data_IF_589917558542
#
_entry.id   IF_589917558542
#
_cell.length_a   1.000
_cell.length_b   1.000
_cell.length_c   1.000
_cell.angle_alpha   90.00
_cell.angle_beta   90.00
_cell.angle_gamma   90.00
#
_symmetry.space_group_name_H-M   'P 1'
#
loop_
_entity.id
_entity.type
_entity.pdbx_description
1 polymer ?
#
# COMPACT_ATOMS: atom_id res chain seq x y z
N UNK A 1 2.25 5.61 -30.59
CA UNK A 1 3.14 4.96 -29.76
C UNK A 1 2.15 5.19 -28.11
N UNK A 2 2.86 3.85 -27.09
CA UNK A 2 1.57 3.65 -25.64
C UNK A 2 2.51 4.17 -24.93
N UNK A 3 1.52 6.01 -24.89
CA UNK A 3 2.17 6.46 -23.40
C UNK A 3 1.05 6.01 -22.14
N UNK A 4 1.82 5.76 -20.89
CA UNK A 4 1.82 4.68 -19.90
C UNK A 4 2.06 6.08 -18.83
N UNK A 5 0.69 5.59 -17.83
CA UNK A 5 1.22 6.11 -16.20
C UNK A 5 1.44 5.57 -15.30
N UNK A 6 2.87 5.61 -14.48
CA UNK A 6 3.34 4.40 -13.95
C UNK A 6 4.28 5.36 -13.08
N UNK A 7 4.25 4.45 -11.73
CA UNK A 7 5.33 5.10 -10.57
C UNK A 7 6.66 5.31 -11.53
N UNK A 8 7.29 6.49 -10.80
CA UNK A 8 9.30 6.39 -11.04
C UNK A 8 9.65 6.79 -9.79
N UNK A 9 10.27 6.08 -9.34
CA UNK A 9 10.65 5.56 -7.93
C UNK A 9 11.97 7.07 -7.42
N UNK A 10 11.85 7.21 -5.96
CA UNK A 10 12.65 8.52 -5.85
C UNK A 10 13.08 8.09 -4.53
N UNK A 11 13.40 8.99 -4.16
CA UNK A 11 14.74 8.62 -2.34
C UNK A 11 15.50 7.79 -2.08
N UNK A 12 15.64 7.33 -1.39
CA UNK A 12 16.83 6.53 -0.46
C UNK A 12 16.94 5.25 -0.73
N UNK A 13 17.48 4.41 -0.57
CA UNK A 13 17.29 2.74 -0.74
C UNK A 13 16.56 2.39 0.63
N UNK A 14 16.15 2.85 1.77
CA UNK A 14 15.38 2.48 2.97
C UNK A 14 14.36 3.39 2.87
N UNK A 15 14.28 4.47 2.25
CA UNK A 15 12.74 5.68 2.20
C UNK A 15 12.60 5.75 0.91
N UNK A 16 11.81 4.99 -0.01
CA UNK A 16 11.32 4.69 -1.22
C UNK A 16 10.24 6.15 -1.15
N UNK A 17 10.01 6.44 -2.12
CA UNK A 17 9.24 7.66 -2.45
C UNK A 17 8.82 7.93 -3.98
N UNK A 18 7.58 7.91 -4.60
CA UNK A 18 7.18 7.61 -5.72
C UNK A 18 6.84 9.29 -6.23
N UNK A 19 6.78 9.27 -7.43
CA UNK A 19 6.36 10.36 -8.59
C UNK A 19 4.95 9.07 -9.34
N UNK A 20 4.00 9.90 -9.76
CA UNK A 20 2.99 8.82 -10.80
C UNK A 20 3.26 10.29 -11.89
N UNK A 21 3.68 9.62 -12.78
CA UNK A 21 4.41 10.30 -14.08
C UNK A 21 3.68 9.98 -15.56
N UNK A 22 3.08 10.33 -16.43
CA UNK A 22 3.24 10.23 -17.50
C UNK A 22 4.65 10.50 -18.53
N UNK A 23 4.66 8.88 -19.27
CA UNK A 23 5.79 8.66 -19.82
C UNK A 23 5.56 7.46 -21.25
N UNK A 24 6.57 7.44 -22.24
CA UNK A 24 6.57 7.00 -23.31
C UNK A 24 6.54 5.77 -22.47
N UNK A 25 5.99 4.09 -23.17
CA UNK A 25 5.96 3.19 -22.66
C UNK A 25 7.09 2.63 -23.06
N UNK A 26 7.90 2.51 -23.58
CA UNK A 26 9.60 2.39 -24.04
C UNK A 26 10.65 2.95 -23.28
N UNK A 27 10.77 4.42 -23.01
CA UNK A 27 11.13 5.01 -21.84
C UNK A 27 11.54 4.04 -20.71
N UNK A 28 12.68 4.16 -20.10
CA UNK A 28 13.05 3.49 -19.02
C UNK A 28 12.99 4.08 -17.42
N UNK A 29 12.43 3.25 -16.41
CA UNK A 29 11.36 3.37 -15.66
C UNK A 29 11.68 4.76 -14.75
N UNK A 30 12.88 5.20 -14.64
CA UNK A 30 13.34 6.27 -13.97
C UNK A 30 13.88 7.43 -14.55
N UNK A 31 13.66 7.17 -16.20
CA UNK A 31 14.01 8.35 -17.66
C UNK A 31 13.15 9.20 -17.73
N UNK A 32 12.88 10.03 -18.48
CA UNK A 32 12.72 11.01 -18.96
C UNK A 32 11.40 10.78 -18.81
N UNK A 33 10.41 11.68 -18.59
CA UNK A 33 8.90 11.68 -18.58
C UNK A 33 8.18 12.77 -19.18
N UNK A 34 7.13 12.94 -19.60
CA UNK A 34 6.25 13.86 -20.60
C UNK A 34 5.70 14.61 -19.43
N UNK A 35 5.00 14.55 -18.38
CA UNK A 35 4.53 14.93 -17.08
C UNK A 35 4.57 14.44 -16.06
N UNK A 36 4.67 15.54 -14.63
CA UNK A 36 4.31 14.53 -13.62
C UNK A 36 2.89 14.89 -12.65
N UNK A 37 1.75 14.09 -12.66
CA UNK A 37 0.61 14.31 -12.40
C UNK A 37 0.35 14.13 -10.64
N UNK A 38 1.25 13.54 -9.80
CA UNK A 38 1.61 12.91 -8.41
C UNK A 38 2.31 12.31 -7.80
N UNK A 39 2.04 12.12 -6.87
CA UNK A 39 3.16 11.74 -5.87
C UNK A 39 2.50 10.90 -4.84
N UNK A 40 3.49 9.61 -4.64
CA UNK A 40 2.75 8.68 -3.50
C UNK A 40 3.98 8.46 -2.72
N UNK A 41 3.64 8.25 -1.07
CA UNK A 41 4.69 7.89 -0.29
C UNK A 41 3.96 6.88 0.44
N UNK A 42 4.47 5.44 0.32
CA UNK A 42 4.54 4.06 0.95
C UNK A 42 4.60 4.03 2.63
N UNK A 43 5.50 4.98 2.77
CA UNK A 43 6.28 5.03 4.33
C UNK A 43 4.92 5.31 5.36
N UNK A 44 3.97 6.45 5.14
CA UNK A 44 3.11 6.54 5.53
C UNK A 44 1.72 5.45 5.96
N UNK A 45 1.60 5.44 7.32
CA UNK A 45 -0.43 4.67 7.05
C UNK A 45 -1.07 5.65 7.80
N UNK A 46 -2.06 6.01 6.78
CA UNK A 46 -2.14 5.36 5.78
C UNK A 46 -1.33 6.00 4.19
N UNK A 47 -0.67 5.12 3.54
CA UNK A 47 -0.18 5.90 2.52
C UNK A 47 -0.73 7.28 1.88
N UNK A 48 0.29 8.39 1.95
CA UNK A 48 -0.08 9.38 1.36
C UNK A 48 0.36 9.48 -0.04
N UNK A 49 -1.05 9.80 -0.65
CA UNK A 49 -1.29 9.95 -2.55
C UNK A 49 -1.57 11.38 -2.32
N UNK A 50 -0.38 12.12 -3.33
CA UNK A 50 -1.13 13.71 -3.48
C UNK A 50 -1.48 13.49 -5.76
N UNK A 51 -2.48 13.67 -5.94
CA UNK A 51 -2.60 13.45 -7.19
C UNK A 51 -3.46 14.42 -7.74
N UNK A 52 -3.34 14.87 -9.06
CA UNK A 52 -3.81 15.90 -9.32
C UNK A 52 -5.28 15.20 -10.39
N UNK A 53 -6.46 15.37 -9.80
CA UNK A 53 -7.61 14.32 -10.51
C UNK A 53 -7.46 14.81 -11.72
N UNK A 54 -7.65 16.50 -12.23
CA UNK A 54 -8.24 17.02 -13.99
C UNK A 54 -6.70 16.41 -14.50
N UNK A 55 -6.08 16.48 -14.33
CA UNK A 55 -4.54 16.28 -15.55
C UNK A 55 -4.25 14.73 -15.26
N UNK A 56 -4.76 13.63 -14.37
CA UNK A 56 -5.19 12.04 -14.90
C UNK A 56 -6.40 11.75 -15.38
N UNK A 57 -7.60 12.35 -15.49
CA UNK A 57 -8.43 12.35 -16.25
C UNK A 57 -8.60 12.89 -17.57
N UNK A 58 -7.36 14.01 -17.64
CA UNK A 58 -7.21 14.25 -19.41
C UNK A 58 -6.35 13.23 -19.71
N UNK A 59 -5.63 12.56 -19.06
CA UNK A 59 -4.57 12.09 -19.94
C UNK A 59 -5.35 10.37 -19.95
N UNK A 60 -6.61 10.04 -19.53
CA UNK A 60 -7.13 9.33 -19.52
C UNK A 60 -8.01 8.94 -20.53
N UNK A 61 -8.27 10.45 -21.18
CA UNK A 61 -9.54 10.51 -22.15
C UNK A 61 -8.57 10.46 -23.38
N UNK A 62 -7.26 11.30 -23.44
CA UNK A 62 -5.91 11.05 -24.32
C UNK A 62 -5.50 9.51 -24.66
N UNK A 63 -6.16 8.35 -23.77
CA UNK A 63 -5.68 7.48 -23.91
C UNK A 63 -4.75 6.41 -23.18
N UNK A 64 -4.00 7.07 -22.34
CA UNK A 64 -2.96 6.83 -21.33
C UNK A 64 -3.35 5.58 -20.51
N UNK A 65 -2.41 4.71 -20.98
CA UNK A 65 -2.97 3.45 -19.85
C UNK A 65 -1.89 3.82 -18.79
N UNK A 66 -2.69 3.02 -17.73
CA UNK A 66 -2.45 2.97 -15.87
C UNK A 66 -1.70 1.86 -16.17
N UNK A 67 -0.47 1.52 -15.16
CA UNK A 67 -0.20 0.78 -14.35
C UNK A 67 -0.81 -0.11 -13.73
N UNK A 68 -0.65 -1.25 -12.89
CA UNK A 68 -1.88 -1.69 -12.03
C UNK A 68 -1.40 -1.15 -10.69
N UNK A 69 -0.96 -0.83 -10.31
CA UNK A 69 -0.70 -0.21 -9.15
C UNK A 69 -0.88 1.49 -9.19
N UNK A 70 -0.82 1.97 -10.38
CA UNK A 70 -1.25 3.79 -10.79
C UNK A 70 -2.97 3.44 -11.03
N UNK A 71 -3.55 2.34 -11.48
CA UNK A 71 -4.72 2.27 -11.62
C UNK A 71 -5.64 1.73 -9.89
N UNK A 72 -4.91 1.23 -9.05
CA UNK A 72 -5.12 1.24 -7.72
C UNK A 72 -5.49 2.50 -6.82
N UNK A 73 -4.03 3.28 -7.11
CA UNK A 73 -4.13 4.59 -6.92
C UNK A 73 -5.51 5.54 -7.08
N UNK A 74 -4.91 5.56 -8.51
CA UNK A 74 -6.39 5.91 -9.19
C UNK A 74 -7.80 5.71 -8.42
N UNK A 75 -8.36 4.55 -8.24
CA UNK A 75 -9.53 4.22 -7.99
C UNK A 75 -9.48 4.34 -6.17
N UNK A 76 -8.53 4.69 -5.53
CA UNK A 76 -8.65 5.00 -4.45
C UNK A 76 -9.17 6.62 -4.33
N UNK A 77 -8.27 7.25 -5.44
CA UNK A 77 -8.29 8.71 -5.38
C UNK A 77 -10.08 9.21 -6.60
N UNK A 78 -10.48 8.09 -6.81
CA UNK A 78 -11.75 7.97 -7.44
C UNK A 78 -11.86 8.60 -8.56
N UNK A 79 -10.57 8.99 -9.27
CA UNK A 79 -10.43 9.43 -10.71
C UNK A 79 -11.08 8.55 -11.19
N UNK A 80 -10.91 6.97 -11.66
CA UNK A 80 -12.04 6.32 -12.70
C UNK A 80 -13.26 6.19 -12.46
N UNK A 81 -13.82 6.75 -10.89
CA UNK A 81 -15.26 6.68 -10.46
C UNK A 81 -15.76 7.91 -11.40
N UNK A 82 -14.92 8.90 -11.31
CA UNK A 82 -15.31 10.39 -11.93
C UNK A 82 -15.22 10.12 -13.14
N UNK A 83 -14.18 9.43 -14.21
CA UNK A 83 -14.40 9.06 -15.43
C UNK A 83 -15.44 8.42 -15.80
N UNK A 84 -16.33 7.25 -15.06
CA UNK A 84 -17.19 6.30 -15.58
C UNK A 84 -18.50 7.24 -15.39
N UNK A 85 -18.79 8.21 -14.11
CA UNK A 85 -19.65 9.32 -14.04
C UNK A 85 -19.40 10.24 -15.40
N UNK A 86 -18.85 10.81 -15.92
CA UNK A 86 -18.60 11.27 -17.09
C UNK A 86 -18.57 10.83 -17.86
N UNK A 87 -18.92 9.56 -18.24
CA UNK A 87 -19.31 8.76 -19.60
C UNK A 87 -20.89 8.55 -19.31
N UNK A 88 -21.23 8.60 -18.53
CA UNK A 88 -22.90 8.55 -18.04
C UNK A 88 -23.63 9.56 -18.56
N UNK A 89 -22.92 11.07 -18.21
CA UNK A 89 -23.18 12.52 -18.81
C UNK A 89 -22.97 12.51 -20.19
N UNK A 90 -22.15 11.59 -21.08
CA UNK A 90 -21.75 12.00 -22.07
C UNK A 90 -23.04 10.99 -22.94
N UNK A 91 -23.32 9.70 -22.45
CA UNK A 91 -24.34 8.97 -22.48
C UNK A 91 -25.72 9.46 -22.51
N UNK A 92 -26.27 10.30 -21.44
CA UNK A 92 -27.17 11.37 -21.53
C UNK A 92 -28.02 10.35 -20.65
N UNK A 93 -27.30 9.53 -19.79
CA UNK A 93 -27.90 8.91 -18.40
C UNK A 93 -28.83 9.96 -17.68
N UNK A 94 -27.62 10.93 -17.31
CA UNK A 94 -28.06 11.45 -16.32
C UNK A 94 -27.51 13.06 -16.56
N UNK A 95 -27.64 14.36 -15.98
CA UNK A 95 -26.95 15.76 -16.39
C UNK A 95 -25.90 15.56 -15.55
N UNK A 96 -24.76 16.38 -15.51
CA UNK A 96 -23.35 16.72 -15.07
C UNK A 96 -23.50 16.80 -13.61
N UNK A 97 -24.64 18.03 -13.04
CA UNK A 97 -24.93 18.19 -12.20
C UNK A 97 -25.36 17.24 -10.76
N UNK A 98 -26.09 15.78 -11.48
CA UNK A 98 -26.07 14.98 -10.56
C UNK A 98 -24.70 14.05 -10.47
N UNK A 99 -24.07 13.88 -11.63
CA UNK A 99 -22.85 13.46 -11.52
C UNK A 99 -21.78 13.73 -10.62
N UNK A 100 -21.98 15.16 -10.28
CA UNK A 100 -20.89 15.47 -9.69
C UNK A 100 -21.60 15.48 -8.00
N UNK A 101 -22.79 15.71 -7.76
CA UNK A 101 -23.53 15.02 -6.05
C UNK A 101 -23.54 13.57 -5.91
N UNK A 102 -23.20 12.81 -7.25
CA UNK A 102 -22.96 11.37 -6.68
C UNK A 102 -21.78 10.90 -6.57
N UNK A 103 -20.66 11.62 -6.70
CA UNK A 103 -19.03 11.96 -6.81
C UNK A 103 -18.54 12.92 -5.45
N UNK A 104 -19.46 13.55 -4.82
CA UNK A 104 -19.26 14.24 -3.61
C UNK A 104 -19.87 13.08 -2.67
N UNK A 105 -20.85 12.96 -2.34
CA UNK A 105 -21.41 11.59 -1.74
C UNK A 105 -20.27 10.70 -1.38
N UNK A 106 -20.01 9.95 -2.64
CA UNK A 106 -18.67 8.84 -2.53
C UNK A 106 -17.61 9.07 -1.78
N UNK A 107 -17.11 10.33 -2.48
CA UNK A 107 -15.94 11.16 -1.60
C UNK A 107 -16.07 11.19 -0.17
N UNK A 108 -16.83 11.75 0.53
CA UNK A 108 -17.45 12.18 1.76
C UNK A 108 -17.43 10.48 2.89
N UNK A 109 -17.98 9.60 1.98
CA UNK A 109 -17.65 8.20 3.00
C UNK A 109 -16.90 7.62 2.40
N UNK A 110 -15.62 7.82 1.88
CA UNK A 110 -14.65 7.56 1.46
C UNK A 110 -13.69 7.93 2.11
N UNK A 111 -13.62 9.17 2.39
CA UNK A 111 -12.82 9.83 3.56
C UNK A 111 -13.22 9.64 5.04
N UNK A 112 -14.34 9.18 5.28
CA UNK A 112 -14.73 8.90 6.74
C UNK A 112 -14.19 7.16 6.88
N UNK A 113 -14.13 6.92 5.90
CA UNK A 113 -13.43 5.27 5.95
C UNK A 113 -12.14 5.23 6.15
N UNK A 114 -11.26 6.13 5.22
CA UNK A 114 -9.84 6.28 5.80
C UNK A 114 -9.80 6.83 6.80
N UNK A 115 -10.14 8.17 7.47
CA UNK A 115 -9.81 8.28 8.73
C UNK A 115 -10.32 7.57 9.90
N UNK A 116 -11.46 6.54 9.65
CA UNK A 116 -11.66 5.12 10.63
C UNK A 116 -10.52 4.28 10.00
N UNK A 117 -9.81 3.87 9.32
CA UNK A 117 -8.98 2.66 9.46
C UNK A 117 -7.31 3.63 9.87
N UNK A 118 -7.43 4.74 9.29
CA UNK A 118 -5.94 5.66 10.24
C UNK A 118 -6.05 5.75 11.91
N UNK A 119 -7.10 5.86 12.29
CA UNK A 119 -7.65 5.76 13.68
C UNK A 119 -7.37 4.67 14.35
N UNK A 120 -7.83 3.81 13.65
CA UNK A 120 -7.86 2.29 14.30
C UNK A 120 -5.94 2.13 14.22
N UNK A 121 -5.77 2.06 13.22
CA UNK A 121 -3.63 1.77 12.89
C UNK A 121 -3.38 2.34 14.17
N UNK A 122 -3.34 3.63 14.49
CA UNK A 122 -2.76 4.46 15.23
C UNK A 122 -3.16 4.13 16.92
N UNK A 123 -4.53 3.27 16.83
CA UNK A 123 -5.16 3.05 18.52
C UNK A 123 -3.90 1.15 18.67
N UNK A 124 -4.03 0.33 17.63
CA UNK A 124 -3.23 -0.63 17.29
C UNK A 124 -2.19 -0.46 17.82
N UNK A 125 -1.29 0.79 17.15
CA UNK A 125 0.23 0.60 17.44
C UNK A 125 0.23 1.26 18.82
N UNK A 126 -0.24 2.19 19.22
CA UNK A 126 -0.25 2.37 20.85
C UNK A 126 -0.47 1.25 21.80
N UNK A 127 -0.92 0.55 21.52
CA UNK A 127 -1.69 -0.42 22.33
C UNK A 127 -0.24 -1.70 22.15
N UNK A 128 0.36 -1.97 20.88
CA UNK A 128 1.01 -2.61 20.73
C UNK A 128 2.46 -2.68 21.39
N UNK A 129 2.69 -1.07 21.61
CA UNK A 129 3.55 -0.46 22.14
C UNK A 129 3.71 -0.13 23.85
N UNK A 130 2.08 -0.30 24.58
CA UNK A 130 2.19 -0.64 25.68
C UNK A 130 1.97 -2.07 26.38
N UNK A 131 2.35 -3.06 25.27
CA UNK A 131 1.94 -4.59 25.68
C UNK A 131 2.49 -4.80 26.23
N UNK A 132 3.26 -5.17 27.45
CA UNK A 132 4.16 -5.90 28.53
C UNK A 132 5.19 -7.03 27.63
N UNK A 133 6.32 -6.98 27.39
CA UNK A 133 7.34 -7.70 26.25
C UNK A 133 7.31 -9.10 27.54
N UNK A 134 6.24 -9.78 27.13
CA UNK A 134 6.49 -11.62 28.06
C UNK A 134 7.41 -12.02 26.83
N UNK A 135 8.84 -12.03 27.72
CA UNK A 135 10.00 -12.61 27.22
C UNK A 135 9.18 -13.91 27.03
N UNK A 136 9.40 -14.80 26.55
CA UNK A 136 9.17 -16.20 26.28
C UNK A 136 10.25 -16.76 26.89
N UNK A 137 10.44 -17.11 28.31
CA UNK A 137 10.81 -18.10 28.86
C UNK A 137 11.03 -19.48 27.99
N UNK A 138 11.97 -19.92 27.51
CA UNK A 138 11.88 -21.07 27.26
C UNK A 138 12.30 -21.97 28.90
N UNK A 139 11.36 -23.26 28.51
CA UNK A 139 11.48 -24.03 29.75
C UNK A 139 13.02 -24.94 29.81
N UNK A 140 13.68 -23.86 31.09
CA UNK A 140 15.44 -25.03 30.86
C UNK A 140 15.25 -26.29 30.64
N UNK A 141 16.08 -26.60 29.53
CA UNK A 141 16.50 -28.17 29.49
C UNK A 141 16.71 -28.85 30.47
N UNK A 142 15.79 -30.32 30.95
CA UNK A 142 15.55 -31.23 32.05
C UNK A 142 17.01 -31.41 31.66
N UNK A 143 17.60 -31.62 32.98
CA UNK A 143 19.14 -32.53 33.21
C UNK A 143 18.44 -33.86 33.43
N UNK A 144 18.66 -34.62 32.29
CA UNK A 144 18.86 -36.07 32.14
C UNK A 144 19.54 -36.27 33.85
N UNK A 145 19.01 -37.07 34.56
CA UNK A 145 19.78 -37.75 35.64
C UNK A 145 20.93 -38.92 34.72
N UNK A 146 22.02 -38.69 35.02
CA UNK A 146 23.32 -39.75 34.95
C UNK A 146 23.30 -40.87 36.00
N UNK A 147 22.67 -41.89 34.79
CA UNK A 147 22.66 -43.18 36.34
C UNK A 147 24.16 -43.57 36.42
N UNK A 148 24.75 -43.33 37.65
CA UNK A 148 25.84 -44.36 38.16
C UNK A 148 25.85 -45.82 37.72
N UNK A 149 26.66 -46.23 37.29
CA UNK A 149 27.45 -47.73 37.23
C UNK A 149 27.98 -47.70 38.20
N UNK A 150 27.34 -48.84 38.75
CA UNK A 150 28.23 -49.47 39.88
C UNK A 150 29.35 -50.22 39.34
N UNK A 151 30.28 -50.05 39.97
CA UNK A 151 31.66 -51.31 39.41
C UNK A 151 31.11 -52.69 40.38
N UNK A 152 30.95 -53.83 39.47
CA UNK A 152 31.34 -54.81 39.63
C UNK A 152 32.53 -55.71 40.70
N UNK A 153 32.35 -56.03 41.70
CA UNK A 153 33.46 -56.30 42.36
C UNK A 153 34.09 -57.55 41.28
N UNK A 154 35.32 -58.10 41.12
CA UNK A 154 35.98 -58.87 41.19
C UNK A 154 35.89 -60.23 42.22
N UNK A 155 35.83 -61.58 42.29
CA UNK A 155 35.70 -62.42 43.32
C UNK A 155 36.73 -63.71 42.74
N UNK A 156 37.48 -63.72 43.25
CA UNK A 156 39.02 -64.83 42.40
C UNK A 156 38.34 -66.29 42.87
N UNK A 157 39.71 -66.97 42.04
CA UNK A 157 39.90 -68.45 42.76
C UNK A 157 39.36 -69.63 41.22
N UNK A 158 39.94 -70.11 41.53
CA UNK A 158 41.27 -71.14 41.40
C UNK A 158 42.31 -70.95 39.70
#
# INVERSE_FOLDING_TARGET
>A
MAVKMRLQRHGSKKRPFYFIVIADGRAPRDGKFIQKIGTYNPLTVPATIQLDRQKALEWLHKGAQPTDTVRRIMSFKGVLFLKHLLRGVKLGLFDDATAMVKFQAWHDEHETNNLRRSDAHKRGQKDRRNQPVVRKVEPAAVATPVVATEPAAEGGEA
#
